data_IF_797248261660
#
_entry.id   IF_797248261660
#
_cell.length_a   1.000
_cell.length_b   1.000
_cell.length_c   1.000
_cell.angle_alpha   90.00
_cell.angle_beta   90.00
_cell.angle_gamma   90.00
#
_symmetry.space_group_name_H-M   'P 1'
#
loop_
_entity.id
_entity.type
_entity.pdbx_description
1 polymer ?
#
# COMPACT_ATOMS: atom_id res chain seq x y z
N UNK A 1 -12.08 -36.16 37.70
CA UNK A 1 -11.30 -35.71 37.92
C UNK A 1 -10.98 -34.87 36.26
N UNK A 2 -11.47 -33.45 35.98
CA UNK A 2 -11.43 -32.98 34.80
C UNK A 2 -9.72 -32.60 34.86
N UNK A 3 -8.99 -32.82 34.05
CA UNK A 3 -7.85 -31.87 34.07
C UNK A 3 -8.11 -31.19 32.79
N UNK A 4 -8.03 -29.71 33.13
CA UNK A 4 -7.96 -28.66 32.39
C UNK A 4 -6.72 -29.00 32.30
N UNK A 5 -5.80 -29.05 31.56
CA UNK A 5 -4.52 -28.11 30.84
C UNK A 5 -5.08 -27.09 30.91
N UNK A 6 -4.27 -26.08 31.39
CA UNK A 6 -3.82 -24.33 31.08
C UNK A 6 -3.57 -24.25 29.74
N UNK A 7 -4.33 -23.98 28.65
CA UNK A 7 -4.39 -23.20 27.33
C UNK A 7 -2.69 -22.64 27.88
N UNK A 8 -2.19 -22.65 26.93
CA UNK A 8 -0.75 -21.78 26.66
C UNK A 8 -0.89 -20.54 26.79
N UNK A 9 0.04 -19.42 27.64
CA UNK A 9 0.00 -18.46 27.87
C UNK A 9 0.33 -17.80 25.88
N UNK A 10 -0.57 -16.93 25.40
CA UNK A 10 -0.35 -16.38 24.51
C UNK A 10 0.38 -14.46 24.49
N UNK A 11 1.78 -14.91 23.72
CA UNK A 11 2.82 -13.84 24.37
C UNK A 11 2.97 -13.01 23.02
N UNK A 12 3.20 -11.35 23.26
CA UNK A 12 3.28 -10.15 22.17
C UNK A 12 4.89 -10.60 21.80
N UNK A 13 5.50 -10.38 20.65
CA UNK A 13 6.65 -10.69 20.34
C UNK A 13 7.03 -9.21 19.14
N UNK A 14 8.21 -8.51 18.71
CA UNK A 14 7.93 -8.28 17.55
C UNK A 14 9.48 -8.28 17.27
N UNK A 15 9.06 -9.36 15.89
CA UNK A 15 10.33 -9.49 15.26
C UNK A 15 10.89 -8.11 14.14
N UNK A 16 12.22 -8.34 14.01
CA UNK A 16 12.54 -7.28 12.95
C UNK A 16 12.69 -8.08 11.79
N UNK A 17 12.66 -7.74 10.54
CA UNK A 17 12.35 -8.18 9.51
C UNK A 17 13.83 -7.91 8.81
N UNK A 18 15.21 -8.41 8.13
CA UNK A 18 15.94 -7.95 6.91
C UNK A 18 16.08 -8.58 5.89
N UNK A 19 16.35 -8.11 4.77
CA UNK A 19 16.80 -8.77 3.73
C UNK A 19 17.91 -8.02 2.88
N UNK A 20 18.85 -8.19 1.94
CA UNK A 20 19.73 -7.50 0.73
C UNK A 20 19.95 -8.32 -0.41
N UNK A 21 19.88 -9.55 -0.20
CA UNK A 21 19.77 -10.90 -1.34
C UNK A 21 18.72 -11.22 -2.17
N UNK A 22 19.18 -11.20 -3.49
CA UNK A 22 17.74 -11.70 -4.46
C UNK A 22 16.67 -10.85 -4.12
N UNK A 23 15.34 -11.76 -4.12
CA UNK A 23 14.02 -10.78 -4.19
C UNK A 23 13.72 -10.37 -2.86
N UNK A 24 13.99 -9.22 -2.28
CA UNK A 24 14.48 -9.06 -0.95
C UNK A 24 13.07 -8.95 -0.41
N UNK A 25 11.87 -8.35 -1.24
CA UNK A 25 10.67 -8.72 -0.20
C UNK A 25 9.72 -9.57 -0.63
N UNK A 26 10.43 -10.28 -1.41
CA UNK A 26 9.40 -11.74 -1.05
C UNK A 26 9.93 -12.55 -0.46
N UNK A 27 11.44 -12.61 -0.08
CA UNK A 27 12.34 -13.26 0.95
C UNK A 27 11.05 -12.87 2.09
N UNK A 28 11.18 -11.47 2.38
CA UNK A 28 10.67 -11.40 4.24
C UNK A 28 8.98 -11.80 3.91
N UNK A 29 8.34 -11.44 2.50
CA UNK A 29 6.70 -12.28 2.84
C UNK A 29 6.81 -13.41 2.84
N UNK A 30 7.58 -14.38 2.30
CA UNK A 30 7.88 -15.98 2.75
C UNK A 30 8.11 -16.49 4.16
N UNK A 31 9.29 -15.07 4.66
CA UNK A 31 9.40 -15.45 6.14
C UNK A 31 7.77 -14.97 7.41
N UNK A 32 7.43 -14.15 6.60
CA UNK A 32 5.95 -14.36 7.35
C UNK A 32 5.05 -15.10 7.21
N UNK A 33 4.86 -15.58 6.28
CA UNK A 33 3.81 -17.14 6.01
C UNK A 33 4.48 -18.08 6.40
N UNK A 34 5.79 -18.13 6.30
CA UNK A 34 6.30 -19.23 7.44
C UNK A 34 6.01 -19.45 8.61
N UNK A 35 6.29 -18.23 9.26
CA UNK A 35 5.56 -17.47 10.48
C UNK A 35 4.26 -18.34 11.39
N UNK A 36 3.67 -17.84 10.21
CA UNK A 36 1.96 -17.90 10.54
C UNK A 36 1.73 -19.65 10.29
N UNK A 37 2.67 -20.25 9.77
CA UNK A 37 2.69 -21.36 9.49
C UNK A 37 2.69 -22.30 10.21
N UNK A 38 3.68 -21.91 11.16
CA UNK A 38 4.20 -22.90 12.36
C UNK A 38 3.91 -22.08 13.75
N UNK A 39 2.86 -21.43 13.34
CA UNK A 39 1.87 -20.75 15.21
C UNK A 39 2.52 -19.52 15.19
N UNK A 40 3.29 -19.03 14.48
CA UNK A 40 4.00 -17.12 15.08
C UNK A 40 2.72 -16.07 14.27
N UNK A 41 2.07 -15.95 14.87
CA UNK A 41 0.81 -15.33 14.14
C UNK A 41 1.27 -13.83 13.73
N UNK A 42 1.45 -13.52 12.58
CA UNK A 42 2.03 -11.91 12.29
C UNK A 42 0.41 -10.94 12.59
N UNK A 43 0.48 -10.23 13.10
CA UNK A 43 -1.37 -9.26 13.61
C UNK A 43 -0.88 -7.59 12.98
N UNK A 44 0.42 -7.41 13.01
CA UNK A 44 0.46 -5.95 11.75
C UNK A 44 2.02 -5.85 11.58
N UNK A 45 2.43 -5.34 10.48
CA UNK A 45 3.32 -4.62 10.18
C UNK A 45 3.66 -3.18 10.33
N UNK A 46 5.27 -3.05 10.25
CA UNK A 46 5.93 -1.74 9.72
C UNK A 46 5.87 -1.87 8.15
N UNK A 47 6.02 0.14 7.93
CA UNK A 47 6.85 -0.40 6.10
C UNK A 47 7.63 -1.02 6.37
N UNK A 48 8.11 -1.39 4.89
CA UNK A 48 9.28 -1.88 4.47
C UNK A 48 9.88 -0.55 4.44
N UNK A 49 11.42 -0.51 4.74
CA UNK A 49 12.45 0.61 4.72
C UNK A 49 13.84 0.17 3.72
N UNK A 50 13.92 0.56 2.84
CA UNK A 50 15.07 0.46 1.58
C UNK A 50 16.23 1.22 2.46
N UNK A 51 17.29 0.68 2.87
CA UNK A 51 18.54 1.85 4.08
C UNK A 51 19.82 1.28 3.23
N UNK A 52 20.61 2.12 3.57
CA UNK A 52 22.14 1.59 3.12
C UNK A 52 22.74 0.53 4.00
N UNK A 53 23.74 -0.22 3.60
CA UNK A 53 24.23 -1.32 4.78
C UNK A 53 25.15 0.02 5.80
N UNK A 54 25.07 -0.88 7.18
CA UNK A 54 25.52 -0.13 8.36
C UNK A 54 26.89 -0.46 8.43
N UNK A 55 27.28 -1.75 8.43
CA UNK A 55 28.29 -2.34 8.79
C UNK A 55 29.44 -2.45 7.20
N UNK A 56 29.11 -3.18 6.40
CA UNK A 56 30.20 -3.73 5.66
C UNK A 56 29.46 -3.17 3.75
N UNK A 57 29.63 -1.63 4.12
CA UNK A 57 29.33 -1.04 2.64
C UNK A 57 29.18 -1.64 1.42
N UNK A 58 29.94 -2.50 0.90
CA UNK A 58 30.09 -2.84 -0.48
C UNK A 58 29.15 -3.76 -0.36
N UNK A 59 27.94 -3.79 -0.64
CA UNK A 59 27.08 -4.95 -0.32
C UNK A 59 25.34 -3.87 -1.04
N UNK A 60 24.59 -4.37 -1.48
CA UNK A 60 23.24 -4.03 -1.79
C UNK A 60 22.46 -3.40 -0.67
N UNK A 61 21.44 -2.53 -0.68
CA UNK A 61 20.75 -1.78 0.26
C UNK A 61 19.62 -2.69 0.62
N UNK A 62 19.62 -2.96 2.43
CA UNK A 62 18.94 -3.92 2.78
C UNK A 62 17.49 -3.41 2.67
N UNK A 63 16.44 -4.33 2.78
CA UNK A 63 14.90 -3.76 3.01
C UNK A 63 14.99 -4.69 4.62
N UNK A 64 14.50 -3.57 5.52
CA UNK A 64 14.06 -3.73 6.89
C UNK A 64 12.55 -3.32 7.12
N UNK A 65 11.78 -3.96 8.11
CA UNK A 65 10.59 -4.13 8.44
C UNK A 65 10.64 -4.26 9.89
N UNK A 66 9.46 -4.45 10.53
CA UNK A 66 9.13 -5.02 12.17
C UNK A 66 7.43 -5.34 11.94
N UNK A 67 7.60 -6.78 12.35
CA UNK A 67 6.01 -7.64 12.56
C UNK A 67 5.73 -7.42 14.02
N UNK A 68 4.73 -7.09 14.74
CA UNK A 68 4.08 -7.92 15.48
C UNK A 68 3.93 -9.16 15.64
N UNK A 69 3.91 -10.16 16.04
CA UNK A 69 3.21 -11.30 16.31
C UNK A 69 2.77 -11.92 17.54
N UNK A 70 1.42 -12.75 18.00
CA UNK A 70 1.52 -13.41 18.54
C UNK A 70 1.70 -15.16 19.10
N UNK A 71 2.34 -15.17 19.77
CA UNK A 71 2.94 -16.79 20.11
C UNK A 71 2.45 -18.05 21.21
N UNK A 72 2.93 -18.56 21.09
CA UNK A 72 2.65 -19.80 22.53
C UNK A 72 3.98 -20.35 22.73
N UNK A 73 5.14 -19.87 21.73
CA UNK A 73 6.57 -20.69 22.33
C UNK A 73 7.29 -19.21 22.84
N UNK A 74 8.25 -20.41 24.28
CA UNK A 74 9.10 -19.43 24.97
C UNK A 74 10.05 -18.82 24.29
N UNK A 75 10.89 -17.67 24.31
CA UNK A 75 12.18 -16.77 24.39
C UNK A 75 13.09 -17.31 23.40
N UNK A 76 13.28 -18.72 23.66
CA UNK A 76 14.36 -19.76 23.25
C UNK A 76 13.91 -20.66 21.85
N UNK A 77 12.43 -20.76 22.35
CA UNK A 77 12.10 -21.83 21.32
C UNK A 77 11.72 -20.92 20.34
N UNK A 78 10.83 -19.50 20.49
CA UNK A 78 10.93 -18.84 19.56
C UNK A 78 12.33 -18.55 18.53
N UNK A 79 13.31 -18.28 19.07
CA UNK A 79 14.59 -18.09 18.40
C UNK A 79 14.76 -19.38 17.78
N UNK A 80 14.76 -20.25 18.21
CA UNK A 80 14.91 -21.56 17.52
C UNK A 80 14.16 -22.00 15.98
N UNK A 81 12.75 -21.50 16.33
CA UNK A 81 11.70 -21.36 15.29
C UNK A 81 12.06 -20.38 13.97
N UNK A 82 12.58 -19.30 14.26
CA UNK A 82 13.11 -18.28 13.48
C UNK A 82 14.09 -18.72 12.80
N UNK A 83 15.14 -18.78 13.41
CA UNK A 83 16.56 -19.84 13.00
C UNK A 83 16.05 -20.86 11.74
N UNK A 84 15.20 -21.77 12.07
CA UNK A 84 14.78 -23.25 11.40
C UNK A 84 14.09 -22.29 10.05
N UNK A 85 13.34 -21.37 10.62
CA UNK A 85 12.96 -20.60 8.87
C UNK A 85 14.12 -20.29 8.09
N UNK A 86 14.78 -19.40 8.85
CA UNK A 86 16.00 -18.52 8.00
C UNK A 86 16.93 -19.46 6.82
N UNK A 87 16.95 -20.86 7.76
CA UNK A 87 17.85 -21.98 6.88
C UNK A 87 17.02 -22.05 6.27
N UNK A 88 15.41 -22.72 6.21
CA UNK A 88 14.81 -23.19 5.00
C UNK A 88 14.20 -22.46 3.93
N UNK A 89 14.37 -20.92 4.20
CA UNK A 89 14.84 -19.96 3.43
C UNK A 89 16.28 -19.42 2.69
N UNK A 90 16.97 -20.97 2.84
CA UNK A 90 18.29 -20.58 2.01
C UNK A 90 19.22 -19.87 2.75
N UNK A 91 19.19 -19.14 4.41
CA UNK A 91 20.54 -18.28 4.79
C UNK A 91 21.75 -19.54 4.55
N UNK A 92 22.45 -18.91 3.77
CA UNK A 92 23.89 -19.30 4.13
C UNK A 92 24.99 -18.42 4.72
N UNK A 93 25.05 -18.74 5.90
CA UNK A 93 26.07 -18.10 6.91
C UNK A 93 27.45 -18.08 6.39
N UNK A 94 27.48 -16.73 5.82
CA UNK A 94 29.13 -17.03 5.00
C UNK A 94 30.27 -16.08 5.55
N UNK A 95 29.36 -15.18 6.07
CA UNK A 95 30.59 -13.56 6.71
C UNK A 95 29.28 -13.22 7.41
N UNK A 96 29.80 -12.66 8.61
CA UNK A 96 29.13 -12.38 9.64
C UNK A 96 28.90 -11.04 9.52
N UNK A 97 27.58 -10.64 9.85
CA UNK A 97 26.63 -9.67 9.13
C UNK A 97 27.26 -9.20 7.90
N UNK A 98 27.13 -10.16 6.88
CA UNK A 98 27.52 -10.23 5.61
C UNK A 98 26.32 -10.31 4.73
N UNK A 99 25.81 -10.07 3.39
CA UNK A 99 24.40 -10.53 2.60
C UNK A 99 23.91 -11.43 3.11
N UNK A 100 22.73 -11.75 3.35
CA UNK A 100 21.98 -12.90 3.67
C UNK A 100 20.38 -12.51 2.96
N UNK A 101 19.73 -13.52 2.86
CA UNK A 101 18.55 -13.44 1.95
C UNK A 101 16.99 -13.33 3.10
N UNK A 102 17.42 -13.28 4.12
CA UNK A 102 16.86 -13.39 5.64
C UNK A 102 17.00 -13.14 6.63
N UNK A 103 16.95 -12.20 7.85
CA UNK A 103 17.32 -12.16 8.80
C UNK A 103 16.01 -11.82 9.70
N UNK A 104 16.01 -12.79 10.79
CA UNK A 104 14.81 -12.82 11.72
C UNK A 104 15.67 -12.43 13.10
N UNK A 105 15.44 -11.49 14.05
CA UNK A 105 15.85 -10.51 14.94
C UNK A 105 14.76 -10.85 15.65
N UNK A 106 14.29 -11.48 17.50
CA UNK A 106 13.53 -11.10 18.25
C UNK A 106 14.04 -9.55 18.90
N UNK A 107 13.04 -8.79 19.16
CA UNK A 107 13.75 -7.31 19.57
C UNK A 107 12.83 -7.25 20.52
N UNK A 108 11.37 -7.70 20.90
CA UNK A 108 11.25 -7.78 22.51
C UNK A 108 10.08 -8.78 22.63
N UNK A 109 9.55 -9.08 24.12
CA UNK A 109 9.06 -10.15 24.34
C UNK A 109 8.47 -9.80 25.82
N UNK A 110 6.92 -9.74 25.08
CA UNK A 110 6.10 -8.62 26.21
C UNK A 110 6.75 -7.71 26.72
N UNK A 111 6.69 -7.54 28.59
CA UNK A 111 7.65 -6.44 28.80
C UNK A 111 8.30 -6.83 29.54
N UNK A 112 9.55 -7.90 29.32
CA UNK A 112 10.24 -8.65 29.89
C UNK A 112 11.57 -8.56 29.49
N UNK A 113 12.81 -8.40 30.46
CA UNK A 113 14.12 -8.90 30.07
C UNK A 113 14.47 -9.77 30.67
N UNK A 114 14.83 -10.71 29.23
CA UNK A 114 15.55 -11.95 29.44
C UNK A 114 17.18 -12.06 28.78
N UNK A 115 17.75 -12.57 29.43
CA UNK A 115 19.64 -12.29 29.24
C UNK A 115 19.94 -14.14 29.35
N UNK A 116 20.49 -14.19 28.24
CA UNK A 116 20.98 -15.70 28.07
C UNK A 116 22.12 -15.59 26.97
N UNK A 117 22.74 -16.72 26.77
CA UNK A 117 24.31 -16.35 26.11
C UNK A 117 24.00 -16.30 24.54
N UNK A 118 22.75 -16.95 24.08
CA UNK A 118 22.14 -16.69 22.48
C UNK A 118 21.01 -15.66 22.29
N UNK A 119 20.78 -15.30 23.30
CA UNK A 119 19.65 -14.24 23.30
C UNK A 119 19.30 -13.38 24.73
N UNK A 120 19.40 -11.94 23.73
CA UNK A 120 19.21 -11.30 24.89
C UNK A 120 17.65 -10.69 24.47
N UNK A 121 16.90 -10.19 25.49
CA UNK A 121 15.59 -9.27 24.78
C UNK A 121 15.23 -8.06 26.09
N UNK A 122 15.28 -6.82 25.69
CA UNK A 122 15.38 -6.38 24.23
C UNK A 122 16.47 -6.68 23.72
N UNK A 123 16.51 -6.46 22.50
CA UNK A 123 17.69 -6.90 21.66
C UNK A 123 18.48 -5.64 21.65
N UNK A 124 20.03 -6.20 22.11
CA UNK A 124 20.72 -5.40 22.70
C UNK A 124 21.55 -3.97 22.13
N UNK A 125 21.12 -4.28 20.49
CA UNK A 125 21.45 -3.17 19.65
C UNK A 125 20.12 -2.30 18.93
N UNK A 126 19.16 -2.58 19.84
CA UNK A 126 17.68 -2.44 19.10
C UNK A 126 17.69 -0.74 18.96
N UNK A 127 18.36 -0.08 20.06
CA UNK A 127 17.75 1.29 20.39
C UNK A 127 19.07 2.42 19.61
N UNK A 128 20.12 1.72 19.06
CA UNK A 128 21.10 2.14 18.25
C UNK A 128 21.05 2.35 16.76
N UNK A 129 19.95 1.19 16.58
CA UNK A 129 19.89 1.30 14.67
C UNK A 129 18.38 1.95 14.41
N UNK A 130 18.88 3.09 13.43
CA UNK A 130 17.76 3.73 12.77
C UNK A 130 16.85 2.20 11.73
N UNK A 131 17.53 1.95 11.11
CA UNK A 131 16.47 0.90 10.17
C UNK A 131 16.09 -0.63 11.13
N UNK A 132 15.75 -0.39 12.92
CA UNK A 132 14.82 -1.08 13.88
C UNK A 132 13.89 -0.47 14.50
N UNK A 133 14.62 0.63 14.78
CA UNK A 133 13.73 1.69 16.04
C UNK A 133 12.39 2.27 14.82
N UNK A 134 13.02 2.84 13.27
CA UNK A 134 11.99 3.40 12.61
C UNK A 134 10.87 2.36 12.12
N UNK A 135 10.69 1.34 11.88
CA UNK A 135 9.65 0.64 11.81
C UNK A 135 8.95 -0.08 12.94
N UNK A 136 10.04 -0.10 14.22
CA UNK A 136 9.16 -0.38 15.51
C UNK A 136 8.64 0.66 16.15
N UNK A 137 9.01 1.70 15.72
CA UNK A 137 8.32 3.34 16.22
C UNK A 137 6.93 3.44 15.44
N UNK A 138 6.60 2.98 14.15
CA UNK A 138 5.70 3.10 13.49
C UNK A 138 4.24 2.29 14.21
N UNK A 139 4.70 0.97 15.01
CA UNK A 139 3.54 0.00 15.40
C UNK A 139 4.07 0.66 16.71
N UNK A 140 4.65 0.63 17.75
CA UNK A 140 4.64 1.14 19.02
C UNK A 140 5.38 2.54 19.38
N UNK A 141 5.07 3.67 18.78
CA UNK A 141 5.85 5.24 19.17
C UNK A 141 5.74 5.54 20.77
N UNK A 142 4.76 5.07 20.88
CA UNK A 142 4.55 6.01 22.14
C UNK A 142 4.66 4.88 23.72
N UNK A 143 5.25 3.21 23.72
CA UNK A 143 5.83 2.39 24.49
C UNK A 143 7.05 2.52 25.07
N UNK A 144 7.04 2.14 26.04
CA UNK A 144 8.84 2.14 26.32
C UNK A 144 9.20 0.87 26.46
N UNK A 145 10.99 1.18 26.33
CA UNK A 145 11.83 -0.11 26.27
C UNK A 145 11.57 -0.76 27.77
N UNK A 146 11.54 -1.82 28.16
CA UNK A 146 11.66 -2.58 29.39
C UNK A 146 13.53 -2.48 29.52
N UNK A 147 13.68 -1.34 30.06
CA UNK A 147 15.11 -1.14 30.43
C UNK A 147 15.08 -0.65 32.45
N UNK A 148 16.02 -1.11 32.86
CA UNK A 148 15.95 -0.77 34.38
C UNK A 148 16.38 0.56 34.36
N UNK A 149 15.72 1.56 34.81
CA UNK A 149 16.22 3.04 35.26
C UNK A 149 14.45 4.06 35.35
N UNK A 150 14.91 5.16 36.02
CA UNK A 150 13.70 6.36 36.01
C UNK A 150 13.58 7.00 34.80
N UNK A 151 14.29 7.43 34.14
CA UNK A 151 14.43 7.84 32.90
C UNK A 151 13.73 7.82 31.49
N UNK A 152 12.95 6.61 31.53
CA UNK A 152 12.32 5.80 30.40
C UNK A 152 11.78 6.54 29.51
N UNK A 153 12.48 7.17 28.19
CA UNK A 153 11.80 7.68 26.83
C UNK A 153 11.06 6.42 25.76
N UNK A 154 10.41 7.03 25.44
CA UNK A 154 9.68 6.41 24.15
C UNK A 154 10.75 6.32 23.46
N UNK A 155 9.63 5.19 22.14
CA UNK A 155 11.17 4.44 21.21
C UNK A 155 10.67 5.44 20.21
N UNK A 156 9.30 6.16 19.71
CA UNK A 156 9.89 7.62 19.03
C UNK A 156 10.49 8.81 19.32
N UNK A 157 10.65 8.85 20.84
CA UNK A 157 12.00 10.19 21.30
C UNK A 157 13.38 9.43 21.64
N UNK A 158 13.72 7.88 21.51
CA UNK A 158 14.46 7.39 20.80
C UNK A 158 15.13 7.40 19.36
N UNK A 159 14.14 7.04 18.53
CA UNK A 159 14.70 7.45 17.15
C UNK A 159 14.81 8.78 17.03
N UNK A 160 13.73 9.83 17.41
CA UNK A 160 14.41 11.04 17.19
C UNK A 160 15.94 11.52 17.43
N UNK A 161 16.61 11.06 19.06
CA UNK A 161 17.81 11.15 19.26
C UNK A 161 19.27 10.45 18.54
N UNK A 162 18.13 9.31 17.29
CA UNK A 162 19.48 9.27 16.80
C UNK A 162 20.41 10.21 15.69
N UNK A 163 21.06 9.86 15.24
CA UNK A 163 22.02 10.40 13.76
C UNK A 163 20.67 10.87 12.72
N UNK A 164 20.22 11.36 11.93
CA UNK A 164 20.00 11.26 10.68
C UNK A 164 20.68 10.06 9.98
N UNK A 165 19.83 9.48 9.63
CA UNK A 165 20.35 8.34 8.73
C UNK A 165 21.18 8.94 7.46
N UNK A 166 21.95 8.75 6.49
CA UNK A 166 22.58 9.15 5.21
C UNK A 166 22.81 7.47 4.82
N UNK A 167 22.34 7.32 3.77
CA UNK A 167 21.23 7.67 2.77
C UNK A 167 19.84 7.89 3.93
N UNK A 168 18.41 8.92 3.81
CA UNK A 168 17.38 8.61 4.30
C UNK A 168 16.53 7.19 3.90
N UNK A 169 16.32 6.80 4.94
CA UNK A 169 15.11 5.32 4.51
C UNK A 169 13.87 5.62 3.42
N UNK A 170 13.94 4.45 2.78
CA UNK A 170 12.84 4.77 1.96
C UNK A 170 11.61 4.02 1.92
N UNK A 171 10.46 4.28 2.29
CA UNK A 171 9.72 3.48 2.46
C UNK A 171 9.14 2.71 1.16
N UNK A 172 9.10 1.64 1.27
CA UNK A 172 8.66 0.64 -0.28
C UNK A 172 7.22 -0.23 -0.18
N UNK A 173 6.44 0.09 -0.73
CA UNK A 173 5.86 -0.25 -1.66
C UNK A 173 5.32 -1.43 -2.87
N UNK A 174 6.06 -2.26 -2.80
CA UNK A 174 5.86 -3.86 -3.49
C UNK A 174 4.17 -3.64 -4.64
N UNK A 175 4.63 -3.66 -5.47
CA UNK A 175 3.12 -3.94 -6.74
C UNK A 175 3.58 -5.26 -7.67
N UNK A 176 4.56 -5.45 -8.03
CA UNK A 176 4.75 -6.87 -8.45
C UNK A 176 6.58 -7.10 -9.16
N UNK A 177 6.98 -8.40 -9.50
CA UNK A 177 8.22 -8.31 -10.10
C UNK A 177 8.51 -7.10 -11.52
N UNK A 178 7.83 -7.09 -12.34
CA UNK A 178 8.08 -6.26 -13.26
C UNK A 178 7.82 -4.79 -13.23
N UNK A 179 7.23 -3.99 -11.80
CA UNK A 179 6.98 -3.19 -12.10
C UNK A 179 7.79 -2.42 -10.95
N UNK A 180 8.04 -1.55 -10.63
CA UNK A 180 9.06 -0.23 -9.80
C UNK A 180 8.25 -0.62 -8.29
N UNK A 181 9.17 -0.73 -7.36
CA UNK A 181 8.15 -0.59 -6.37
C UNK A 181 7.86 0.87 -5.89
N UNK A 182 7.20 1.53 -5.40
CA UNK A 182 6.63 2.79 -4.93
C UNK A 182 7.60 3.20 -3.79
N UNK A 183 8.01 4.05 -3.88
CA UNK A 183 8.97 4.94 -2.48
C UNK A 183 8.59 6.18 -2.22
N UNK A 184 7.61 6.01 -1.48
CA UNK A 184 6.43 7.33 -0.57
C UNK A 184 7.34 8.24 -0.52
N UNK A 185 8.51 7.92 0.49
CA UNK A 185 9.31 8.95 1.27
C UNK A 185 10.60 9.64 0.45
N UNK A 186 10.76 8.70 -0.35
CA UNK A 186 11.66 9.50 -1.56
C UNK A 186 11.25 10.95 -1.86
N UNK A 187 12.51 12.07 -1.54
CA UNK A 187 11.47 12.94 -2.41
C UNK A 187 11.77 13.52 -3.66
N UNK A 188 12.82 12.45 -4.53
CA UNK A 188 13.19 12.58 -6.15
C UNK A 188 12.06 11.69 -6.74
N UNK A 189 11.42 10.56 -6.08
CA UNK A 189 10.15 9.84 -7.06
C UNK A 189 9.22 10.25 -7.99
N UNK A 190 9.48 9.74 -9.19
CA UNK A 190 8.31 10.31 -10.34
C UNK A 190 7.05 9.67 -9.68
N UNK A 191 5.75 10.58 -10.12
CA UNK A 191 4.67 9.83 -10.03
C UNK A 191 4.01 9.14 -10.67
N UNK A 192 3.63 8.15 -10.91
CA UNK A 192 2.73 7.31 -11.79
C UNK A 192 1.73 7.57 -12.33
N UNK A 193 1.67 7.40 -13.68
CA UNK A 193 0.22 7.44 -14.11
C UNK A 193 -0.63 6.31 -14.02
N UNK A 194 -1.81 6.57 -13.96
CA UNK A 194 -2.71 5.40 -13.98
C UNK A 194 -3.76 5.48 -14.93
N UNK A 195 -4.33 5.38 -15.85
CA UNK A 195 -5.33 5.33 -16.72
C UNK A 195 -6.43 4.22 -16.78
N UNK A 196 -7.49 5.30 -16.78
CA UNK A 196 -8.40 4.29 -16.68
C UNK A 196 -9.06 3.82 -17.80
N UNK A 197 -9.45 2.53 -17.60
CA UNK A 197 -10.24 1.78 -18.87
C UNK A 197 -11.41 1.30 -18.45
N UNK A 198 -12.40 1.55 -18.65
CA UNK A 198 -13.91 1.67 -18.27
C UNK A 198 -14.12 0.21 -19.18
N UNK A 199 -14.20 -1.24 -19.37
CA UNK A 199 -15.08 -1.82 -20.01
C UNK A 199 -16.61 -1.95 -19.42
N UNK A 200 -17.26 -0.79 -19.60
CA UNK A 200 -18.61 -0.36 -19.17
C UNK A 200 -19.45 -0.30 -20.54
N UNK A 201 -20.49 -0.22 -20.84
CA UNK A 201 -21.72 -0.66 -21.85
C UNK A 201 -21.30 0.75 -22.39
N UNK A 202 -21.80 2.16 -21.31
CA UNK A 202 -21.59 3.45 -21.42
C UNK A 202 -20.58 4.15 -21.79
N UNK A 203 -19.13 3.78 -21.29
CA UNK A 203 -17.65 3.55 -21.71
C UNK A 203 -17.90 4.25 -23.19
N UNK A 204 -18.64 3.13 -24.09
CA UNK A 204 -18.15 2.98 -25.36
C UNK A 204 -19.19 3.98 -26.32
N UNK A 205 -19.77 5.13 -25.53
CA UNK A 205 -21.30 5.62 -26.14
C UNK A 205 -20.71 6.72 -26.62
N UNK A 206 -18.82 6.46 -27.00
CA UNK A 206 -18.70 7.69 -28.36
C UNK A 206 -19.02 6.85 -29.79
N UNK A 207 -20.05 6.60 -30.18
CA UNK A 207 -20.70 6.21 -31.47
C UNK A 207 -20.90 4.80 -31.14
N UNK A 208 -20.44 3.58 -30.44
CA UNK A 208 -20.87 2.04 -30.76
C UNK A 208 -20.14 1.50 -31.09
N UNK A 209 -18.81 1.66 -31.41
CA UNK A 209 -18.20 1.04 -32.77
C UNK A 209 -17.29 0.11 -31.76
N UNK A 210 -17.45 -0.41 -30.41
CA UNK A 210 -16.61 -1.95 -30.32
C UNK A 210 -17.32 -2.06 -28.71
N UNK A 211 -17.45 -3.19 -28.21
CA UNK A 211 -17.92 -3.95 -27.42
C UNK A 211 -16.99 -3.83 -26.35
N UNK A 212 -17.53 -3.77 -25.11
CA UNK A 212 -16.83 -4.34 -23.88
C UNK A 212 -15.68 -5.11 -24.17
N UNK A 213 -15.81 -6.30 -25.00
CA UNK A 213 -14.80 -7.37 -24.89
C UNK A 213 -14.38 -7.58 -26.22
N UNK A 214 -14.29 -6.71 -26.51
CA UNK A 214 -13.06 -6.49 -28.50
C UNK A 214 -12.01 -6.10 -27.95
N UNK A 215 -11.36 -7.40 -28.07
CA UNK A 215 -9.65 -7.16 -27.90
C UNK A 215 -9.08 -6.53 -28.64
N UNK A 216 -9.16 -6.29 -29.83
CA UNK A 216 -8.26 -5.12 -30.58
C UNK A 216 -8.68 -4.13 -30.15
N UNK A 217 -10.08 -3.41 -29.63
CA UNK A 217 -9.87 -2.10 -29.19
C UNK A 217 -9.32 -2.35 -28.01
N UNK A 218 -9.27 -3.15 -27.13
CA UNK A 218 -8.61 -3.01 -25.98
C UNK A 218 -7.09 -2.92 -26.65
N UNK A 219 -6.44 -3.67 -27.24
CA UNK A 219 -5.31 -3.92 -27.82
C UNK A 219 -4.47 -2.40 -27.66
N UNK A 220 -5.12 -1.38 -28.47
CA UNK A 220 -4.77 -0.37 -29.71
C UNK A 220 -4.75 0.46 -28.04
N UNK A 221 -5.74 0.47 -27.18
CA UNK A 221 -6.20 1.45 -26.43
C UNK A 221 -5.18 1.10 -25.26
N UNK A 222 -4.84 0.23 -24.94
CA UNK A 222 -3.55 -0.02 -24.13
C UNK A 222 -2.39 0.42 -24.63
N UNK A 223 -1.79 -0.18 -25.80
CA UNK A 223 -0.57 0.44 -26.27
C UNK A 223 -0.81 2.09 -26.58
N UNK A 224 -1.82 2.67 -26.77
CA UNK A 224 -2.10 4.29 -27.14
C UNK A 224 -1.85 4.98 -25.21
N UNK A 225 -2.43 4.18 -24.38
CA UNK A 225 -1.82 4.38 -22.80
C UNK A 225 -0.44 4.02 -22.55
N UNK A 226 0.38 3.27 -23.20
CA UNK A 226 1.74 3.12 -22.75
C UNK A 226 2.44 3.90 -23.81
N UNK A 227 2.35 4.36 -24.97
CA UNK A 227 2.77 5.13 -25.71
C UNK A 227 2.61 6.78 -25.14
N UNK A 228 1.68 7.38 -24.27
CA UNK A 228 1.22 8.20 -23.75
C UNK A 228 2.21 8.47 -22.44
N UNK A 229 2.27 7.40 -21.74
CA UNK A 229 3.34 7.59 -20.54
C UNK A 229 2.73 6.85 -18.95
N UNK A 230 1.42 6.15 -19.62
CA UNK A 230 0.66 5.27 -18.63
C UNK A 230 1.84 4.47 -18.06
N UNK A 231 2.00 4.31 -16.84
CA UNK A 231 2.71 2.75 -16.30
C UNK A 231 1.30 2.13 -15.63
N UNK A 232 1.00 2.42 -15.02
CA UNK A 232 -0.55 1.72 -14.49
C UNK A 232 -1.66 1.93 -15.22
N UNK A 233 -2.82 0.22 -15.48
CA UNK A 233 -4.05 0.50 -16.26
C UNK A 233 -4.69 0.03 -15.50
N UNK A 234 -6.01 0.89 -14.94
CA UNK A 234 -6.70 0.66 -13.79
C UNK A 234 -8.26 0.26 -14.63
N UNK A 235 -8.44 -1.15 -14.47
CA UNK A 235 -9.16 -2.12 -15.48
C UNK A 235 -10.99 -1.84 -14.24
N UNK A 236 -11.75 -1.34 -14.80
CA UNK A 236 -12.71 -1.00 -14.48
C UNK A 236 -14.12 -1.94 -15.25
N UNK A 237 -14.92 -3.01 -14.28
CA UNK A 237 -15.94 -3.47 -14.99
C UNK A 237 -17.84 -2.91 -15.02
N UNK A 238 -17.32 -2.44 -13.80
CA UNK A 238 -18.85 -1.84 -13.24
C UNK A 238 -18.43 -0.04 -13.27
N UNK A 239 -19.77 0.29 -13.32
CA UNK A 239 -19.61 2.24 -13.27
C UNK A 239 -20.01 2.72 -11.89
N UNK A 240 -18.72 3.06 -10.77
CA UNK A 240 -18.93 3.55 -9.62
C UNK A 240 -19.26 5.18 -10.00
N UNK A 241 -20.34 5.42 -10.66
CA UNK A 241 -21.19 6.55 -10.85
C UNK A 241 -22.23 7.03 -9.96
N UNK A 242 -22.32 7.52 -9.55
CA UNK A 242 -24.02 7.96 -8.72
C UNK A 242 -24.52 8.32 -9.86
N UNK A 243 -25.69 6.76 -9.61
CA UNK A 243 -27.08 6.16 -10.15
C UNK A 243 -26.79 5.62 -10.77
N UNK A 244 -25.52 4.76 -11.40
CA UNK A 244 -25.29 3.49 -12.12
C UNK A 244 -25.93 2.36 -11.67
N UNK A 245 -26.29 1.36 -12.55
CA UNK A 245 -27.13 0.00 -12.20
C UNK A 245 -26.60 -0.84 -11.82
N UNK A 246 -26.25 -1.25 -10.48
CA UNK A 246 -25.21 -2.26 -10.48
C UNK A 246 -24.74 -3.94 -11.35
N UNK A 247 -23.89 -4.25 -11.97
CA UNK A 247 -24.28 -5.07 -12.21
C UNK A 247 -23.35 -6.49 -11.30
N UNK A 248 -24.04 -7.78 -11.23
CA UNK A 248 -23.91 -8.73 -10.89
C UNK A 248 -22.22 -9.40 -10.83
N UNK A 249 -21.39 -9.76 -10.25
CA UNK A 249 -20.26 -10.41 -9.75
C UNK A 249 -19.60 -10.93 -11.45
N UNK A 250 -20.66 -12.32 -11.96
CA UNK A 250 -20.55 -12.76 -12.79
C UNK A 250 -20.42 -12.06 -13.99
N UNK A 251 -21.20 -10.46 -14.26
CA UNK A 251 -21.22 -10.30 -15.54
C UNK A 251 -19.44 -9.15 -15.00
N UNK A 252 -19.35 -8.75 -14.18
CA UNK A 252 -18.39 -8.07 -14.19
C UNK A 252 -17.08 -8.45 -14.48
N UNK A 253 -16.77 -9.97 -13.44
CA UNK A 253 -15.75 -11.02 -14.08
C UNK A 253 -15.53 -11.42 -15.18
N UNK A 254 -16.78 -11.72 -16.28
CA UNK A 254 -16.82 -11.79 -17.87
C UNK A 254 -16.30 -10.65 -18.55
N UNK A 255 -16.19 -9.54 -18.11
CA UNK A 255 -15.91 -8.71 -18.35
C UNK A 255 -14.21 -7.99 -18.62
N UNK A 256 -14.12 -8.48 -17.39
CA UNK A 256 -12.50 -7.65 -16.73
C UNK A 256 -11.48 -8.92 -16.84
N UNK A 257 -11.71 -10.41 -16.74
CA UNK A 257 -11.29 -10.93 -16.89
C UNK A 257 -10.35 -11.43 -18.06
N UNK A 258 -11.14 -11.77 -19.36
CA UNK A 258 -10.65 -11.83 -20.72
C UNK A 258 -9.71 -10.80 -20.86
N UNK A 259 -10.18 -9.48 -20.10
CA UNK A 259 -9.25 -8.15 -20.64
C UNK A 259 -7.84 -8.65 -20.37
N UNK A 260 -7.88 -8.65 -18.93
CA UNK A 260 -6.66 -8.15 -18.24
C UNK A 260 -5.44 -9.87 -18.63
N UNK A 261 -6.27 -11.05 -18.74
CA UNK A 261 -5.43 -12.06 -19.53
C UNK A 261 -4.78 -11.39 -21.25
N UNK A 262 -5.97 -11.06 -21.65
CA UNK A 262 -5.82 -10.58 -23.28
C UNK A 262 -4.22 -9.73 -23.10
N UNK A 263 -4.36 -8.69 -22.04
CA UNK A 263 -3.22 -7.87 -21.99
C UNK A 263 -2.09 -8.15 -21.13
N UNK A 264 -1.97 -8.94 -20.34
CA UNK A 264 -1.39 -9.86 -19.84
C UNK A 264 -0.06 -10.95 -21.26
N UNK A 265 -1.16 -11.38 -21.63
CA UNK A 265 -0.62 -12.25 -22.82
C UNK A 265 -0.40 -12.00 -24.63
N UNK A 266 -0.97 -10.99 -24.45
CA UNK A 266 -0.86 -10.56 -26.17
C UNK A 266 -0.74 -9.56 -26.37
N UNK A 267 -0.16 -8.21 -25.43
CA UNK A 267 0.53 -6.99 -25.44
C UNK A 267 1.88 -7.34 -24.71
N UNK A 268 2.73 -7.32 -25.33
CA UNK A 268 4.57 -7.38 -25.03
C UNK A 268 4.67 -6.34 -24.18
N UNK A 269 4.09 -4.90 -25.21
CA UNK A 269 4.35 -3.47 -24.36
C UNK A 269 3.94 -3.34 -22.83
N UNK A 270 2.97 -4.36 -22.35
CA UNK A 270 2.44 -4.19 -20.80
C UNK A 270 3.15 -5.08 -19.96
N UNK A 271 4.09 -5.69 -20.29
CA UNK A 271 4.90 -6.33 -19.54
C UNK A 271 5.19 -5.76 -18.13
N UNK A 272 5.81 -4.58 -18.40
CA UNK A 272 6.25 -3.70 -17.15
C UNK A 272 5.34 -2.59 -17.07
N UNK A 273 4.15 -3.39 -17.12
CA UNK A 273 2.67 -2.07 -16.88
C UNK A 273 2.04 -3.06 -15.81
N UNK A 274 2.15 -2.20 -14.32
CA UNK A 274 1.17 -2.96 -13.53
C UNK A 274 -0.18 -3.02 -13.78
N UNK A 275 -1.32 -3.43 -13.34
CA UNK A 275 -2.41 -3.55 -13.86
C UNK A 275 -3.36 -3.58 -12.36
N UNK A 276 -4.33 -2.80 -12.06
CA UNK A 276 -4.82 -2.28 -11.46
C UNK A 276 -6.76 -2.60 -11.77
N UNK A 277 -7.11 -3.53 -10.88
CA UNK A 277 -8.64 -3.98 -10.79
C UNK A 277 -9.31 -2.90 -9.51
N UNK A 278 -10.22 -1.98 -10.68
CA UNK A 278 -11.23 -1.29 -9.84
C UNK A 278 -12.73 -2.00 -9.29
N UNK A 279 -12.62 -2.57 -8.82
CA UNK A 279 -14.05 -3.46 -7.94
C UNK A 279 -13.70 -3.36 -6.63
N UNK A 280 -15.04 -3.20 -5.40
CA UNK A 280 -15.40 -3.54 -4.40
C UNK A 280 -16.11 -5.10 -4.17
N UNK A 281 -16.02 -5.98 -5.27
CA UNK A 281 -16.59 -7.10 -5.29
C UNK A 281 -14.90 -8.04 -4.90
N UNK A 282 -14.65 -9.24 -3.52
CA UNK A 282 -13.66 -9.80 -3.62
C UNK A 282 -13.97 -11.02 -4.54
N UNK A 283 -14.46 -11.64 -4.67
CA UNK A 283 -14.79 -12.59 -6.03
C UNK A 283 -13.93 -12.12 -7.28
N UNK A 284 -14.46 -10.77 -7.79
CA UNK A 284 -13.90 -10.15 -8.96
C UNK A 284 -12.27 -9.69 -8.95
N UNK A 285 -11.84 -9.24 -7.81
CA UNK A 285 -10.52 -9.30 -7.17
C UNK A 285 -9.91 -10.24 -7.00
N UNK A 286 -10.57 -10.85 -6.78
CA UNK A 286 -9.46 -12.87 -6.63
C UNK A 286 -9.61 -13.37 -8.60
N UNK A 287 -10.89 -12.90 -9.15
CA UNK A 287 -10.29 -13.70 -10.39
C UNK A 287 -9.76 -12.44 -11.30
N UNK A 288 -9.45 -11.09 -10.72
CA UNK A 288 -8.76 -10.81 -11.76
C UNK A 288 -7.23 -11.23 -11.42
N UNK A 289 -7.23 -10.89 -10.18
CA UNK A 289 -5.66 -11.15 -9.41
C UNK A 289 -5.13 -12.30 -10.11
N UNK A 290 -6.43 -13.50 -10.23
CA UNK A 290 -5.47 -14.85 -11.06
C UNK A 290 -5.59 -14.74 -12.26
N UNK A 291 -5.72 -13.62 -12.88
CA UNK A 291 -5.70 -13.10 -14.39
C UNK A 291 -4.58 -12.72 -14.83
N UNK A 292 -3.74 -12.24 -13.51
CA UNK A 292 -2.81 -11.61 -13.79
C UNK A 292 -2.60 -9.81 -13.35
N UNK A 293 -3.91 -9.26 -12.31
CA UNK A 293 -3.94 -7.80 -12.13
C UNK A 293 -2.61 -7.83 -10.90
N UNK A 294 -2.18 -7.10 -10.65
CA UNK A 294 -1.20 -6.45 -9.60
C UNK A 294 -1.86 -5.74 -8.08
N UNK A 295 -2.79 -4.99 -8.61
CA UNK A 295 -3.33 -4.12 -7.67
C UNK A 295 -4.97 -4.32 -7.40
N UNK A 296 -5.44 -4.34 -6.28
CA UNK A 296 -6.99 -4.20 -6.12
C UNK A 296 -7.17 -2.96 -5.56
N UNK A 297 -7.69 -2.30 -6.90
CA UNK A 297 -8.57 -0.66 -6.28
C UNK A 297 -10.00 -0.74 -5.53
N UNK A 298 -10.03 -0.87 -4.49
CA UNK A 298 -11.01 -1.03 -3.66
C UNK A 298 -11.76 0.79 -3.30
N UNK A 299 -12.60 1.43 -3.88
CA UNK A 299 -13.40 2.37 -3.86
C UNK A 299 -13.80 2.79 -2.21
N UNK A 300 -14.76 1.25 -2.23
CA UNK A 300 -14.88 1.25 -0.43
C UNK A 300 -13.56 0.86 0.75
N UNK A 301 -12.48 0.35 0.73
CA UNK A 301 -11.65 0.05 1.44
C UNK A 301 -11.91 -1.06 2.08
N UNK A 302 -13.30 -2.00 1.81
CA UNK A 302 -13.53 -3.26 2.27
C UNK A 302 -15.04 -2.81 2.92
N UNK A 303 -15.67 -1.84 2.39
CA UNK A 303 -16.70 -1.97 3.08
C UNK A 303 -17.69 -2.62 2.60
N UNK A 304 -18.01 -2.44 1.42
CA UNK A 304 -18.88 -2.94 0.15
C UNK A 304 -19.34 -4.08 0.19
N UNK A 305 -17.99 -4.76 0.89
CA UNK A 305 -17.77 -6.63 1.24
C UNK A 305 -17.03 -6.67 2.17
N UNK A 306 -17.49 -7.83 3.19
CA UNK A 306 -16.52 -8.07 3.81
C UNK A 306 -15.63 -9.10 3.99
N UNK A 307 -15.62 -9.78 2.92
CA UNK A 307 -14.82 -10.93 2.23
C UNK A 307 -13.50 -10.58 1.90
N UNK A 308 -13.99 -8.88 1.06
CA UNK A 308 -12.41 -7.79 0.64
C UNK A 308 -10.84 -8.42 0.91
N UNK A 309 -11.37 -7.54 2.36
CA UNK A 309 -9.99 -7.81 2.79
C UNK A 309 -9.29 -9.20 3.54
N UNK A 310 -10.01 -9.67 3.89
CA UNK A 310 -9.31 -11.43 3.86
C UNK A 310 -8.96 -12.26 2.73
N UNK A 311 -10.03 -11.66 1.00
CA UNK A 311 -9.50 -12.37 -0.05
C UNK A 311 -7.60 -11.49 -0.68
N UNK A 312 -7.87 -9.97 -0.18
CA UNK A 312 -6.97 -9.35 -0.30
C UNK A 312 -5.46 -9.61 0.06
N UNK A 313 -5.87 -9.84 1.73
CA UNK A 313 -4.79 -10.32 2.09
C UNK A 313 -4.06 -12.09 1.85
N UNK A 314 -5.35 -12.74 1.63
CA UNK A 314 -4.94 -14.33 0.99
C UNK A 314 -3.87 -14.33 -0.12
N UNK A 315 -4.50 -13.19 -1.23
CA UNK A 315 -3.68 -12.89 -2.77
C UNK A 315 -2.57 -12.71 -2.65
N UNK A 316 -2.09 -11.61 -1.63
CA UNK A 316 -0.97 -11.10 -1.63
C UNK A 316 -0.67 -9.95 -2.20
N UNK A 317 -1.76 -9.42 -2.40
CA UNK A 317 -1.50 -8.57 -4.28
C UNK A 317 -1.64 -6.78 -3.05
N UNK A 318 -1.19 -5.82 -3.32
CA UNK A 318 -1.23 -4.71 -3.05
C UNK A 318 -2.04 -3.82 -3.13
N UNK A 319 -2.98 -2.90 -2.19
CA UNK A 319 -4.76 -2.61 -2.28
C UNK A 319 -4.38 -0.93 -2.43
N UNK A 320 -4.81 -0.56 -3.41
CA UNK A 320 -5.38 1.00 -2.96
C UNK A 320 -6.87 0.79 -1.70
N UNK A 321 -7.08 1.79 -0.84
CA UNK A 321 -7.92 1.78 0.11
C UNK A 321 -8.48 2.94 0.14
N UNK A 322 -9.15 3.70 -0.68
CA UNK A 322 -10.19 5.11 -0.92
C UNK A 322 -11.05 5.06 0.39
N UNK A 323 -11.03 5.95 1.05
CA UNK A 323 -12.12 6.78 1.40
C UNK A 323 -13.45 7.21 0.75
N UNK A 324 -14.70 6.87 1.44
CA UNK A 324 -15.94 7.01 0.89
C UNK A 324 -17.03 6.48 2.38
N UNK A 325 -18.03 7.39 1.73
CA UNK A 325 -19.47 6.95 2.59
C UNK A 325 -20.72 6.44 2.47
N UNK A 326 -21.18 5.77 2.44
CA UNK A 326 -22.45 5.15 1.98
C UNK A 326 -22.02 4.17 1.03
N UNK A 327 -22.64 4.23 -0.34
CA UNK A 327 -22.67 3.61 -1.55
C UNK A 327 -22.34 4.54 -2.89
N UNK A 328 -22.46 4.25 -3.80
CA UNK A 328 -22.21 5.09 -5.02
C UNK A 328 -23.57 5.94 -5.06
N UNK A 329 -24.81 5.04 -5.00
CA UNK A 329 -26.28 5.74 -4.86
C UNK A 329 -26.42 6.69 -3.55
N UNK A 330 -26.04 6.34 -2.21
CA UNK A 330 -26.10 7.26 -1.21
C UNK A 330 -25.32 8.25 -0.70
N UNK A 331 -23.84 8.17 -1.19
CA UNK A 331 -22.87 9.32 -0.97
C UNK A 331 -22.95 10.34 -1.22
N UNK A 332 -24.04 10.78 -2.64
CA UNK A 332 -23.91 12.20 -2.53
C UNK A 332 -24.47 13.20 -1.17
N UNK A 333 -25.31 11.95 -0.17
CA UNK A 333 -26.02 13.08 1.24
C UNK A 333 -25.03 12.94 1.90
N UNK A 334 -24.27 12.19 2.18
CA UNK A 334 -22.91 11.91 3.50
C UNK A 334 -22.03 12.89 3.45
N UNK A 335 -22.07 14.00 2.96
CA UNK A 335 -20.68 15.12 3.27
C UNK A 335 -20.57 15.82 4.15
N UNK A 336 -20.91 15.55 5.40
CA UNK A 336 -20.98 16.16 6.23
C UNK A 336 -20.15 15.64 7.16
N UNK A 337 -19.06 17.11 6.98
CA UNK A 337 -17.82 16.63 7.98
C UNK A 337 -17.49 17.76 9.24
N UNK A 338 -18.62 17.19 9.92
CA UNK A 338 -18.22 18.51 11.56
C UNK A 338 -17.45 18.70 11.74
N UNK A 339 -15.86 18.16 12.10
CA UNK A 339 -15.02 18.45 12.86
C UNK A 339 -13.78 18.85 11.39
N UNK A 340 -14.13 18.79 10.32
CA UNK A 340 -13.38 19.06 9.09
C UNK A 340 -12.85 18.05 8.38
N UNK A 341 -13.15 18.16 6.89
CA UNK A 341 -12.91 16.96 6.17
C UNK A 341 -11.11 16.01 6.22
N UNK A 342 -10.61 17.03 6.56
CA UNK A 342 -8.92 16.36 6.75
C UNK A 342 -8.77 15.24 8.42
N UNK A 343 -9.25 15.95 9.54
CA UNK A 343 -8.99 14.91 10.31
C UNK A 343 -10.11 13.85 10.72
N UNK A 344 -11.61 13.84 9.26
CA UNK A 344 -12.24 13.12 9.60
C UNK A 344 -11.60 11.64 8.63
N UNK A 345 -11.39 12.58 7.13
CA UNK A 345 -11.24 11.64 6.42
C UNK A 345 -9.83 10.41 7.08
N UNK A 346 -8.70 11.01 7.98
CA UNK A 346 -7.64 10.66 8.69
C UNK A 346 -8.24 9.57 9.22
N UNK A 347 -9.26 10.02 9.86
CA UNK A 347 -9.79 9.20 11.06
C UNK A 347 -9.91 7.34 10.08
N UNK A 348 -10.75 7.95 9.58
CA UNK A 348 -11.53 6.92 8.66
C UNK A 348 -10.53 6.23 7.65
N UNK A 349 -9.41 6.61 7.45
CA UNK A 349 -8.98 5.82 6.61
C UNK A 349 -7.97 5.23 7.69
N UNK A 350 -7.53 5.40 8.88
CA UNK A 350 -7.07 4.89 10.33
C UNK A 350 -7.65 3.54 10.27
N UNK A 351 -9.04 3.75 10.59
CA UNK A 351 -9.45 2.58 10.68
C UNK A 351 -9.85 1.47 10.00
N UNK A 352 -9.99 1.43 8.70
CA UNK A 352 -9.91 1.21 7.43
C UNK A 352 -8.45 0.34 7.42
N UNK A 353 -7.10 1.09 7.68
CA UNK A 353 -5.88 0.62 7.85
C UNK A 353 -5.84 -0.79 8.81
N UNK A 354 -6.44 -0.03 9.95
CA UNK A 354 -6.17 -1.22 11.03
C UNK A 354 -7.08 -2.72 10.44
N UNK A 355 -8.34 -2.35 10.36
CA UNK A 355 -9.50 -3.56 9.67
C UNK A 355 -8.43 -4.27 8.27
N UNK A 356 -7.26 -3.50 7.63
CA UNK A 356 -6.95 -4.06 6.63
C UNK A 356 -5.40 -5.21 7.05
N UNK A 357 -5.00 -4.56 7.95
CA UNK A 357 -4.06 -5.05 9.38
C UNK A 357 -4.77 -6.22 9.77
N UNK A 358 -5.59 -5.93 10.39
CA UNK A 358 -6.84 -7.36 11.12
C UNK A 358 -7.15 -8.41 10.51
N UNK A 359 -7.19 -8.44 9.20
CA UNK A 359 -7.64 -9.24 7.95
C UNK A 359 -6.03 -9.87 7.23
N UNK A 360 -4.87 -9.64 8.02
CA UNK A 360 -3.66 -9.99 7.16
C UNK A 360 -2.84 -9.02 6.26
N UNK A 361 -3.81 -8.23 6.00
CA UNK A 361 -2.89 -7.23 5.09
C UNK A 361 -1.51 -6.25 5.47
N UNK A 362 -0.35 -6.70 5.06
CA UNK A 362 0.80 -6.03 5.47
C UNK A 362 0.83 -4.68 5.15
N UNK A 363 1.11 -3.65 6.07
CA UNK A 363 0.97 -2.15 5.57
C UNK A 363 2.08 -2.17 4.34
N UNK A 364 2.75 -2.57 4.01
CA UNK A 364 3.65 -2.48 2.60
C UNK A 364 2.93 -2.63 1.67
N UNK A 365 1.41 -3.04 1.74
CA UNK A 365 0.88 -3.64 0.29
C UNK A 365 -0.73 -2.86 0.30
N UNK A 366 -0.60 -1.90 1.22
CA UNK A 366 -1.79 -0.60 1.28
C UNK A 366 -0.96 0.76 0.42
N UNK A 367 -1.93 1.04 -0.22
CA UNK A 367 -2.06 2.63 -1.34
C UNK A 367 -3.55 3.22 -0.40
N UNK A 368 -3.02 4.91 -0.22
CA UNK A 368 -4.00 5.59 0.69
C UNK A 368 -4.88 6.63 -0.98
N UNK A 369 -5.89 6.65 -0.69
CA UNK A 369 -6.71 7.39 -1.60
C UNK A 369 -8.21 8.34 -0.46
N UNK A 370 -8.04 9.68 -1.01
CA UNK A 370 -8.99 10.00 0.15
C UNK A 370 -10.48 10.54 -0.72
N UNK A 371 -10.21 9.94 -2.05
CA UNK A 371 -11.33 9.54 -2.45
C UNK A 371 -11.92 11.24 -2.89
N UNK A 372 -11.64 11.80 -3.68
CA UNK A 372 -12.19 13.14 -4.36
C UNK A 372 -13.62 12.97 -5.07
N UNK A 373 -14.55 13.41 -4.72
CA UNK A 373 -15.78 13.55 -5.04
C UNK A 373 -16.73 12.19 -4.19
N UNK A 374 -16.37 11.59 -3.20
CA UNK A 374 -16.69 10.38 -3.02
C UNK A 374 -17.14 10.85 -1.61
N UNK A 375 -18.50 11.24 -1.54
CA UNK A 375 -19.44 11.89 -0.40
C UNK A 375 -18.59 13.07 0.10
N UNK A 376 -18.30 13.97 -0.55
CA UNK A 376 -17.38 15.20 -0.70
C UNK A 376 -18.28 16.30 -1.73
N UNK A 377 -18.30 17.31 -0.78
CA UNK A 377 -18.40 18.64 -2.26
C UNK A 377 -17.54 19.62 -2.12
N UNK A 378 -17.73 20.11 -3.28
CA UNK A 378 -16.15 20.79 -3.56
C UNK A 378 -15.16 21.86 -2.93
N UNK A 379 -15.91 22.38 -1.68
CA UNK A 379 -14.90 22.75 -0.63
C UNK A 379 -14.21 21.87 -0.05
N UNK A 380 -14.96 20.70 0.19
CA UNK A 380 -13.59 19.62 0.54
C UNK A 380 -12.93 19.32 -0.22
N UNK A 381 -13.04 18.82 -1.65
CA UNK A 381 -12.63 18.19 -2.53
C UNK A 381 -10.94 19.48 -2.59
N UNK A 382 -11.09 20.64 -2.91
CA UNK A 382 -10.65 21.88 -2.77
C UNK A 382 -9.38 21.58 -1.32
N UNK A 383 -10.04 21.69 -0.39
CA UNK A 383 -9.14 21.85 0.91
C UNK A 383 -8.41 20.13 0.89
N UNK A 384 -9.24 19.16 0.31
CA UNK A 384 -7.98 17.80 0.48
C UNK A 384 -7.05 17.88 -1.05
N UNK A 385 -7.40 18.67 -1.84
CA UNK A 385 -5.94 19.03 -2.63
C UNK A 385 -5.09 20.28 -2.24
N UNK A 386 -5.28 21.25 -1.27
CA UNK A 386 -4.74 21.82 -0.91
C UNK A 386 -3.63 21.38 0.55
N UNK A 387 -4.33 20.81 1.18
CA UNK A 387 -4.17 19.97 2.56
C UNK A 387 -3.51 18.93 2.47
N UNK A 388 -3.41 17.80 1.42
CA UNK A 388 -3.06 16.59 1.21
C UNK A 388 -1.09 16.34 1.76
N UNK A 389 -0.85 17.08 1.84
CA UNK A 389 0.77 17.27 2.88
C UNK A 389 0.30 17.11 4.14
N UNK A 390 -0.48 18.02 4.99
CA UNK A 390 -1.20 17.97 6.17
C UNK A 390 -1.91 16.55 6.56
N UNK A 391 -2.99 15.83 5.46
CA UNK A 391 -3.61 14.61 5.66
C UNK A 391 -2.38 13.49 5.76
N UNK A 392 -1.40 13.61 4.83
CA UNK A 392 -0.53 12.56 4.66
C UNK A 392 0.66 12.31 5.73
N UNK A 393 0.70 13.66 6.50
CA UNK A 393 1.15 13.66 7.91
C UNK A 393 0.67 13.31 8.92
N UNK A 394 -0.44 13.09 9.23
CA UNK A 394 -1.20 12.54 10.21
C UNK A 394 -0.73 11.66 11.24
N UNK A 395 -1.27 11.36 12.37
CA UNK A 395 -0.23 10.48 12.73
C UNK A 395 -1.37 9.00 12.41
N UNK A 396 0.11 8.29 12.04
CA UNK A 396 -0.48 6.54 11.22
C UNK A 396 -1.04 6.06 9.65
N UNK A 397 -0.54 7.32 9.18
CA UNK A 397 -1.12 7.52 8.00
C UNK A 397 0.34 7.96 7.09
N UNK A 398 1.53 8.10 7.81
CA UNK A 398 2.92 8.36 7.42
C UNK A 398 3.30 7.04 6.56
N UNK A 399 4.06 7.37 5.48
CA UNK A 399 4.92 6.37 5.26
C UNK A 399 3.84 5.64 3.96
N UNK A 400 2.58 6.13 3.59
CA UNK A 400 1.96 4.95 3.21
C UNK A 400 2.09 6.13 1.27
N UNK A 401 2.04 5.46 0.22
CA UNK A 401 1.69 6.09 -1.07
C UNK A 401 0.62 6.27 -0.90
N UNK A 402 0.06 7.33 -2.02
CA UNK A 402 -1.30 8.20 -2.04
C UNK A 402 -1.60 8.12 -3.64
N UNK A 403 -2.85 7.55 -4.29
CA UNK A 403 -3.42 7.73 -4.91
C UNK A 403 -4.28 9.28 -5.47
N UNK A 404 -4.69 9.83 -5.86
CA UNK A 404 -5.33 11.07 -6.38
C UNK A 404 -5.79 11.23 -7.59
N UNK A 405 -7.23 10.58 -7.58
CA UNK A 405 -8.01 10.78 -8.89
C UNK A 405 -9.19 11.80 -9.40
N UNK A 406 -8.24 13.00 -9.68
CA UNK A 406 -9.08 14.15 -9.83
C UNK A 406 -10.13 14.36 -11.12
N UNK A 407 -9.67 13.39 -12.02
CA UNK A 407 -9.95 13.70 -13.73
C UNK A 407 -11.37 13.40 -13.85
N UNK A 408 -11.53 14.82 -14.65
CA UNK A 408 -12.99 15.19 -14.98
C UNK A 408 -13.86 15.25 -13.89
N UNK A 409 -13.86 15.38 -12.96
CA UNK A 409 -14.48 15.63 -11.53
C UNK A 409 -15.75 16.82 -11.72
N UNK A 410 -16.82 16.50 -11.67
CA UNK A 410 -17.93 17.53 -11.47
C UNK A 410 -17.36 18.88 -10.78
N UNK A 411 -16.77 19.05 -9.69
CA UNK A 411 -16.35 19.96 -9.18
C UNK A 411 -15.36 20.91 -10.17
N UNK A 412 -14.74 20.36 -11.14
CA UNK A 412 -13.67 20.92 -12.07
C UNK A 412 -14.84 21.94 -12.82
N UNK A 413 -15.31 21.39 -13.49
CA UNK A 413 -16.58 21.76 -13.97
C UNK A 413 -17.13 22.94 -13.69
N UNK A 414 -17.97 23.00 -12.13
CA UNK A 414 -18.49 24.01 -11.68
C UNK A 414 -17.57 25.25 -11.98
N UNK A 415 -16.41 24.76 -11.71
CA UNK A 415 -15.49 26.54 -11.13
C UNK A 415 -14.99 27.08 -12.74
N UNK A 416 -14.86 26.24 -13.43
CA UNK A 416 -14.49 26.55 -14.84
C UNK A 416 -15.45 26.70 -16.17
N UNK A 417 -16.40 26.50 -15.68
CA UNK A 417 -17.92 26.37 -16.47
C UNK A 417 -17.72 25.33 -17.74
N UNK A 418 -17.04 24.36 -17.51
CA UNK A 418 -17.27 23.31 -18.58
C UNK A 418 -17.93 22.24 -18.27
N UNK A 419 -19.09 22.32 -18.95
CA UNK A 419 -19.98 21.26 -18.94
C UNK A 419 -19.63 20.00 -19.00
N UNK A 420 -18.72 19.59 -20.36
CA UNK A 420 -18.67 18.24 -21.20
C UNK A 420 -17.45 17.46 -20.03
N UNK A 421 -17.60 16.67 -19.31
CA UNK A 421 -16.52 15.92 -18.82
C UNK A 421 -15.42 15.56 -19.40
N UNK A 422 -15.41 15.71 -20.84
CA UNK A 422 -13.74 15.16 -21.68
C UNK A 422 -13.28 16.46 -22.06
N UNK A 423 -13.84 17.14 -21.58
CA UNK A 423 -13.61 18.75 -22.38
C UNK A 423 -12.62 19.58 -21.06
N UNK A 424 -12.63 18.79 -19.65
CA UNK A 424 -12.61 19.61 -18.85
C UNK A 424 -10.53 19.22 -18.25
N UNK A 425 -9.95 18.60 -19.63
CA UNK A 425 -8.69 18.29 -19.48
C UNK A 425 -7.78 19.60 -18.54
N UNK A 426 -7.99 21.25 -19.43
CA UNK A 426 -6.92 21.86 -18.56
C UNK A 426 -7.19 22.20 -16.59
N UNK A 427 -8.67 21.80 -16.52
CA UNK A 427 -9.21 22.16 -15.33
C UNK A 427 -8.35 21.10 -14.18
N UNK A 428 -7.99 19.97 -15.35
CA UNK A 428 -7.55 18.59 -14.99
C UNK A 428 -5.91 18.69 -14.25
N UNK A 429 -6.05 19.48 -14.98
CA UNK A 429 -3.72 19.57 -15.01
C UNK A 429 -3.97 20.05 -13.70
N UNK A 430 -4.88 21.50 -13.63
CA UNK A 430 -4.42 22.30 -12.14
C UNK A 430 -4.45 21.53 -11.48
N UNK A 431 -5.69 20.50 -11.03
CA UNK A 431 -5.85 20.07 -10.10
C UNK A 431 -4.44 18.13 -10.01
N UNK A 432 -4.08 17.75 -10.78
CA UNK A 432 -3.11 16.93 -10.69
C UNK A 432 -1.92 17.72 -10.36
N UNK A 433 -1.14 18.74 -10.82
CA UNK A 433 -0.03 19.68 -10.00
C UNK A 433 -0.28 19.66 -9.22
N UNK A 434 -1.48 20.02 -8.76
CA UNK A 434 -1.55 20.08 -7.11
C UNK A 434 -2.01 18.81 -6.34
N UNK A 435 -2.19 17.46 -6.82
CA UNK A 435 -1.57 16.20 -6.40
C UNK A 435 -0.59 15.80 -6.11
N UNK A 436 0.12 16.04 -7.55
CA UNK A 436 1.82 15.93 -7.25
C UNK A 436 2.56 16.75 -6.47
N UNK A 437 1.80 18.50 -5.91
CA UNK A 437 3.03 18.96 -5.33
C UNK A 437 2.22 18.58 -3.89
N UNK A 438 1.20 17.81 -3.54
CA UNK A 438 0.56 17.57 -2.27
C UNK A 438 1.76 16.14 -2.30
N UNK A 439 2.68 16.03 -2.99
CA UNK A 439 3.40 14.28 -2.77
C UNK A 439 2.13 13.16 -3.23
N UNK A 440 1.21 12.96 -4.03
CA UNK A 440 0.63 12.29 -4.28
C UNK A 440 1.53 10.88 -5.23
N UNK A 441 1.85 9.88 -4.75
CA UNK A 441 2.46 8.62 -6.07
C UNK A 441 2.07 8.20 -6.72
N UNK A 442 0.82 8.45 -7.28
CA UNK A 442 -0.44 7.75 -8.40
C UNK A 442 -0.86 8.93 -8.88
N UNK A 443 -1.50 9.20 -9.94
CA UNK A 443 -2.46 10.16 -10.57
C UNK A 443 -3.39 9.47 -11.13
N UNK A 444 -5.13 8.93 -10.87
CA UNK A 444 -5.75 8.34 -12.06
C UNK A 444 -6.41 9.41 -12.92
N UNK A 445 -6.38 9.13 -14.13
CA UNK A 445 -6.13 10.05 -15.26
C UNK A 445 -7.43 9.49 -16.77
N UNK A 446 -8.21 9.75 -17.00
CA UNK A 446 -8.58 9.85 -18.30
C UNK A 446 -7.79 10.28 -19.88
N UNK A 447 -6.86 11.23 -19.96
CA UNK A 447 -6.45 12.12 -20.63
C UNK A 447 -4.78 11.78 -20.35
N UNK A 448 -4.37 10.42 -20.82
CA UNK A 448 -2.80 10.14 -20.27
C UNK A 448 -2.01 10.97 -20.68
N UNK A 449 -1.90 11.46 -22.21
CA UNK A 449 -0.69 11.98 -23.08
C UNK A 449 -0.72 13.25 -22.18
N UNK A 450 -2.24 14.18 -21.94
CA UNK A 450 -1.83 15.59 -20.95
C UNK A 450 -1.39 15.58 -19.42
N UNK A 451 -1.96 14.50 -19.10
CA UNK A 451 -1.91 14.49 -17.81
C UNK A 451 0.02 14.45 -17.40
N UNK A 452 0.29 13.58 -18.41
CA UNK A 452 1.59 13.02 -18.20
C UNK A 452 2.88 13.87 -18.53
N UNK A 453 2.73 14.60 -19.51
CA UNK A 453 2.99 16.19 -19.70
C UNK A 453 3.03 17.00 -18.45
N UNK A 454 1.95 17.00 -17.79
CA UNK A 454 1.87 17.58 -16.63
C UNK A 454 2.23 16.81 -15.56
N UNK A 455 2.48 15.73 -15.03
CA UNK A 455 3.33 14.98 -13.77
C UNK A 455 4.93 15.12 -14.46
N UNK A 456 5.20 15.34 -15.23
CA UNK A 456 6.67 15.41 -15.88
C UNK A 456 7.12 16.49 -15.20
N UNK A 457 6.00 17.99 -15.85
CA UNK A 457 6.84 19.24 -15.43
C UNK A 457 6.57 19.56 -13.94
N UNK A 458 5.70 18.96 -13.36
CA UNK A 458 5.16 19.09 -11.67
C UNK A 458 6.38 18.47 -10.75
N UNK A 459 6.97 17.07 -10.88
CA UNK A 459 7.89 16.07 -10.45
C UNK A 459 8.96 16.88 -10.84
N UNK A 460 9.39 17.82 -11.93
CA UNK A 460 10.52 18.41 -11.87
C UNK A 460 10.78 19.83 -11.13
N UNK A 461 9.42 20.19 -10.52
CA UNK A 461 9.08 21.64 -9.76
C UNK A 461 8.96 21.11 -8.13
N UNK A 462 8.33 19.62 -8.01
CA UNK A 462 8.50 19.39 -6.44
C UNK A 462 8.88 18.32 -5.80
N UNK A 463 9.68 17.87 -7.22
CA UNK A 463 10.14 16.33 -6.53
C UNK A 463 11.91 16.74 -6.71
N UNK A 464 12.07 17.43 -6.31
CA UNK A 464 13.83 18.07 -5.89
C UNK A 464 14.29 18.04 -5.05
N UNK A 465 15.37 17.92 -4.57
CA UNK A 465 16.21 17.59 -3.32
C UNK A 465 16.25 19.11 -2.29
#
# INVERSE_FOLDING_TARGET
MNLKFPSPDIHRAFIALGSNVGDRVEMIEQACLEMDRVGIKVKRTSSLFETAPMYVLDQDPFINGVCEVETTLEPLDLLDTLQSIEIELGRKKLIDKGPRSIDLDILLYDQEIFSHERLNIPHSLMLERDFVLRPLSQLIPNEYPPLPGKDSQTYSTHLKALPPPEPTPMSTTPISPLFPSLHATDPKRSTHVMAILNLTPDSFSDGGKHAPTDLNYITETVRNFIASGATIIDIGGESTRPGSTPVGATEEIARVVPAIRHIRTSIPEAANIAISIDTYRASVAEAACAAGADIVNDISAGLLDPEMLPTVARIGKSVILMHMRGTPQTMTTLHDYPSGVIPEVAAELSARIAAAEDAGIRRWRIILDPGLGFAKIQPHDLEILKELPRLRAMPGLECFPWLMGPSRKRFIGHITGVKTPRERVWGTAATVSASVAGGADIVRVHDVQEMWQVTKVADAIYRVE
#
